data_IF_121164342785
#
_entry.id   IF_121164342785
#
_cell.length_a   1.000
_cell.length_b   1.000
_cell.length_c   1.000
_cell.angle_alpha   90.00
_cell.angle_beta   90.00
_cell.angle_gamma   90.00
#
_symmetry.space_group_name_H-M   'P 1'
#
loop_
_entity.id
_entity.type
_entity.pdbx_description
1 polymer ?
#
# COMPACT_ATOMS: atom_id res chain seq x y z
N UNK A 1 -29.02 -60.92 46.95
CA UNK A 1 -29.60 -59.91 45.85
C UNK A 1 -29.07 -58.41 46.00
N UNK A 2 -27.87 -58.26 45.59
CA UNK A 2 -27.34 -56.53 45.43
C UNK A 2 -26.32 -56.71 44.16
N UNK A 3 -26.45 -56.05 43.00
CA UNK A 3 -25.72 -55.53 42.15
C UNK A 3 -25.56 -53.98 42.33
N UNK A 4 -25.70 -53.15 42.76
CA UNK A 4 -23.90 -52.76 42.18
C UNK A 4 -23.86 -51.47 41.39
N UNK A 5 -24.72 -50.06 41.94
CA UNK A 5 -24.58 -49.19 40.65
C UNK A 5 -23.14 -48.55 40.44
N UNK A 6 -22.81 -48.40 38.49
CA UNK A 6 -21.82 -48.09 38.23
C UNK A 6 -22.07 -46.50 38.38
N UNK A 7 -21.31 -45.83 38.85
CA UNK A 7 -21.20 -44.08 38.60
C UNK A 7 -20.45 -43.89 37.82
N UNK A 8 -20.53 -43.46 36.35
CA UNK A 8 -19.85 -43.09 35.41
C UNK A 8 -19.01 -41.68 35.77
N UNK A 9 -17.64 -41.93 36.29
CA UNK A 9 -16.99 -40.74 36.54
C UNK A 9 -16.74 -40.25 34.80
N UNK A 10 -17.22 -38.94 34.78
CA UNK A 10 -16.31 -38.49 33.63
C UNK A 10 -14.99 -37.99 33.66
N UNK A 11 -14.50 -38.69 32.91
CA UNK A 11 -13.06 -38.21 33.39
C UNK A 11 -12.70 -36.68 32.25
N UNK A 12 -12.30 -35.75 33.04
CA UNK A 12 -11.85 -34.69 32.29
C UNK A 12 -11.02 -35.22 31.39
N UNK A 13 -11.54 -33.93 30.34
CA UNK A 13 -10.66 -34.08 29.18
C UNK A 13 -9.60 -32.62 28.51
N UNK A 14 -8.20 -33.47 29.11
CA UNK A 14 -7.18 -32.55 29.08
C UNK A 14 -7.27 -31.54 27.80
N UNK A 15 -7.16 -30.55 28.53
CA UNK A 15 -7.79 -29.63 27.53
C UNK A 15 -6.65 -28.37 26.71
N UNK A 16 -5.58 -29.36 26.10
CA UNK A 16 -4.11 -28.70 25.88
C UNK A 16 -4.07 -29.49 24.13
N UNK A 17 -4.28 -30.51 23.98
CA UNK A 17 -4.04 -31.41 22.54
C UNK A 17 -5.31 -31.43 21.20
N UNK A 18 -5.94 -29.79 21.52
CA UNK A 18 -7.78 -30.05 20.60
C UNK A 18 -6.95 -29.23 19.56
N UNK A 19 -6.44 -28.13 19.54
CA UNK A 19 -6.30 -27.04 18.45
C UNK A 19 -5.45 -27.82 16.88
N UNK A 20 -4.56 -28.58 17.26
CA UNK A 20 -4.03 -28.81 17.00
C UNK A 20 -4.41 -30.52 15.63
N UNK A 21 -4.75 -30.84 16.44
CA UNK A 21 -5.83 -32.13 15.61
C UNK A 21 -7.51 -31.83 15.31
N UNK A 22 -7.80 -30.15 15.47
CA UNK A 22 -8.82 -29.99 14.75
C UNK A 22 -8.29 -29.18 13.24
N UNK A 23 -7.06 -28.42 13.30
CA UNK A 23 -6.56 -28.31 11.87
C UNK A 23 -6.57 -29.35 11.29
N UNK A 24 -6.25 -30.47 11.44
CA UNK A 24 -5.85 -32.21 10.63
C UNK A 24 -7.05 -32.21 9.97
N UNK A 25 -8.40 -31.81 10.29
CA UNK A 25 -9.56 -32.35 9.77
C UNK A 25 -9.97 -31.59 8.64
N UNK A 26 -10.41 -32.64 7.32
CA UNK A 26 -10.76 -32.11 6.03
C UNK A 26 -12.09 -31.16 6.14
N UNK A 27 -12.68 -30.90 7.09
CA UNK A 27 -13.97 -29.89 7.21
C UNK A 27 -13.41 -28.69 7.23
N UNK A 28 -12.73 -28.03 8.05
CA UNK A 28 -11.94 -27.41 8.21
C UNK A 28 -10.87 -26.28 6.84
N UNK A 29 -10.83 -27.41 6.46
CA UNK A 29 -9.90 -26.88 5.08
C UNK A 29 -10.94 -27.02 3.67
N UNK A 30 -11.93 -27.87 3.95
CA UNK A 30 -13.08 -27.18 2.76
C UNK A 30 -13.73 -25.81 3.04
N UNK A 31 -13.64 -25.83 4.24
CA UNK A 31 -14.55 -24.07 4.60
C UNK A 31 -13.37 -23.07 4.80
N UNK A 32 -12.01 -23.22 4.61
CA UNK A 32 -11.27 -22.39 5.08
C UNK A 32 -10.57 -21.78 3.68
N UNK A 33 -9.85 -22.91 2.38
CA UNK A 33 -8.90 -22.74 1.66
C UNK A 33 -10.01 -22.03 0.47
N UNK A 34 -11.39 -22.03 -0.32
CA UNK A 34 -11.97 -21.53 -0.55
C UNK A 34 -11.47 -19.55 -0.91
N UNK A 35 -12.36 -19.28 0.24
CA UNK A 35 -12.29 -18.19 0.95
C UNK A 35 -10.94 -17.61 0.83
N UNK A 36 -10.22 -18.25 1.70
CA UNK A 36 -8.59 -17.33 1.65
C UNK A 36 -7.64 -17.75 0.47
N UNK A 37 -7.81 -18.48 -0.60
CA UNK A 37 -7.36 -18.74 -2.05
C UNK A 37 -8.21 -17.51 -3.23
N UNK A 38 -9.92 -16.79 -3.24
CA UNK A 38 -10.51 -15.72 -3.65
C UNK A 38 -9.75 -14.74 -2.89
N UNK A 39 -10.03 -14.07 -1.86
CA UNK A 39 -8.84 -13.16 -1.13
C UNK A 39 -7.73 -12.87 -1.48
N UNK A 40 -7.09 -13.98 -1.60
CA UNK A 40 -5.75 -13.50 -1.91
C UNK A 40 -5.29 -13.71 -3.52
N UNK A 41 -5.80 -14.09 -4.14
CA UNK A 41 -6.28 -14.20 -5.62
C UNK A 41 -6.17 -12.45 -5.84
N UNK A 42 -7.71 -11.96 -5.14
CA UNK A 42 -8.20 -10.84 -5.88
C UNK A 42 -7.44 -9.59 -5.34
N UNK A 43 -6.80 -10.08 -3.87
CA UNK A 43 -5.93 -8.74 -3.53
C UNK A 43 -4.52 -8.58 -4.18
N UNK A 44 -3.77 -9.92 -4.61
CA UNK A 44 -2.90 -9.44 -5.43
C UNK A 44 -3.47 -8.87 -7.27
N UNK A 45 -4.77 -9.59 -7.48
CA UNK A 45 -5.06 -9.12 -8.84
C UNK A 45 -5.35 -8.03 -9.15
N UNK A 46 -5.57 -7.57 -7.79
CA UNK A 46 -6.16 -5.83 -7.51
C UNK A 46 -4.95 -5.12 -8.19
N UNK A 47 -3.72 -5.49 -6.78
CA UNK A 47 -2.61 -5.12 -6.46
C UNK A 47 -1.43 -4.62 -8.48
N UNK A 48 -1.64 -5.40 -8.73
CA UNK A 48 -0.52 -5.87 -9.94
C UNK A 48 -1.26 -5.75 -11.02
N UNK A 49 -2.79 -6.18 -11.44
CA UNK A 49 -3.65 -6.28 -12.69
C UNK A 49 -4.21 -4.68 -12.82
N UNK A 50 -4.70 -4.05 -11.86
CA UNK A 50 -5.00 -2.52 -11.91
C UNK A 50 -4.86 -2.23 -13.01
N UNK A 51 -3.35 -1.49 -13.12
CA UNK A 51 -3.19 -0.38 -14.23
C UNK A 51 -3.74 -0.61 -15.31
N UNK A 52 -3.59 -2.35 -16.05
CA UNK A 52 -3.13 -2.64 -17.23
C UNK A 52 -4.57 -2.54 -17.33
N UNK A 53 -5.52 -3.48 -16.61
CA UNK A 53 -7.10 -3.91 -17.24
C UNK A 53 -7.93 -3.15 -15.82
N UNK A 54 -8.42 -2.64 -15.62
CA UNK A 54 -9.47 -2.22 -14.70
C UNK A 54 -10.49 -2.78 -14.66
N UNK A 55 -11.25 -3.08 -16.01
CA UNK A 55 -12.69 -3.62 -16.18
C UNK A 55 -12.73 -4.90 -15.98
N UNK A 56 -11.30 -5.84 -16.34
CA UNK A 56 -11.07 -6.83 -16.08
C UNK A 56 -11.24 -7.68 -14.05
N UNK A 57 -10.74 -6.78 -13.38
CA UNK A 57 -10.88 -7.10 -11.92
C UNK A 57 -11.84 -6.48 -11.64
N UNK A 58 -13.02 -5.79 -11.94
CA UNK A 58 -14.40 -5.72 -11.53
C UNK A 58 -14.93 -7.61 -12.59
N UNK A 59 -15.05 -6.96 -13.54
CA UNK A 59 -15.53 -8.62 -13.84
C UNK A 59 -15.10 -9.62 -13.11
N UNK A 60 -14.38 -9.62 -13.42
CA UNK A 60 -13.67 -11.11 -11.91
C UNK A 60 -14.22 -11.13 -11.04
N UNK A 61 -14.14 -9.65 -10.17
CA UNK A 61 -14.80 -9.78 -8.92
C UNK A 61 -16.31 -9.98 -8.41
N UNK A 62 -17.03 -9.73 -9.98
CA UNK A 62 -18.57 -9.87 -10.15
C UNK A 62 -18.97 -11.60 -10.22
N UNK A 63 -18.15 -12.13 -11.12
CA UNK A 63 -17.47 -13.76 -11.08
C UNK A 63 -17.79 -14.22 -10.48
N UNK A 64 -17.11 -13.69 -9.20
CA UNK A 64 -17.00 -14.45 -7.75
C UNK A 64 -18.22 -14.19 -6.67
N UNK A 65 -18.67 -13.00 -6.99
CA UNK A 65 -19.93 -13.08 -6.40
C UNK A 65 -21.14 -13.78 -6.64
N UNK A 66 -21.12 -14.12 -8.18
CA UNK A 66 -22.65 -14.65 -8.67
C UNK A 66 -22.29 -16.33 -8.42
N UNK A 67 -20.98 -16.54 -8.34
CA UNK A 67 -20.95 -17.96 -7.31
C UNK A 67 -21.36 -17.95 -5.96
N UNK A 68 -21.14 -17.15 -5.45
CA UNK A 68 -21.52 -17.00 -3.71
C UNK A 68 -23.24 -17.32 -4.23
N UNK A 69 -23.50 -16.28 -4.85
CA UNK A 69 -25.10 -16.30 -5.18
C UNK A 69 -25.42 -17.82 -5.78
N UNK A 70 -25.06 -18.56 -6.05
CA UNK A 70 -25.26 -19.48 -7.00
C UNK A 70 -25.17 -20.88 -5.87
N UNK A 71 -24.34 -20.50 -5.01
CA UNK A 71 -24.02 -21.26 -4.01
C UNK A 71 -25.01 -21.37 -2.54
N UNK A 72 -25.19 -20.48 -2.77
CA UNK A 72 -26.52 -19.71 -1.66
C UNK A 72 -27.50 -20.47 -2.31
N UNK A 73 -28.24 -20.32 -3.69
CA UNK A 73 -29.43 -20.84 -3.97
C UNK A 73 -29.10 -22.34 -3.92
N UNK A 74 -28.35 -23.11 -4.39
CA UNK A 74 -27.64 -24.67 -3.82
C UNK A 74 -27.72 -25.07 -2.42
N UNK A 75 -28.08 -24.34 -1.71
CA UNK A 75 -28.10 -24.26 0.24
C UNK A 75 -28.69 -25.80 1.01
N UNK A 76 -29.23 -26.26 0.02
CA UNK A 76 -30.12 -27.58 0.45
C UNK A 76 -29.52 -28.59 0.22
N UNK A 77 -28.22 -28.57 -0.69
CA UNK A 77 -27.81 -30.26 -1.38
C UNK A 77 -26.42 -30.59 -0.15
N UNK A 78 -25.79 -29.25 -0.34
CA UNK A 78 -24.48 -29.54 0.70
C UNK A 78 -24.46 -28.76 2.13
N UNK A 79 -24.31 -29.20 3.33
CA UNK A 79 -24.30 -27.84 4.82
C UNK A 79 -23.28 -27.05 4.79
N UNK A 80 -22.15 -27.87 3.85
CA UNK A 80 -20.84 -26.97 3.70
C UNK A 80 -21.38 -25.50 2.24
N UNK A 81 -22.29 -25.70 1.63
CA UNK A 81 -22.38 -24.53 1.13
C UNK A 81 -22.95 -23.05 1.73
N UNK A 82 -23.90 -22.98 2.52
CA UNK A 82 -24.34 -21.97 3.61
C UNK A 82 -23.26 -21.34 3.75
N UNK A 83 -22.24 -21.84 4.50
CA UNK A 83 -21.29 -20.77 5.28
C UNK A 83 -20.17 -20.30 4.16
N UNK A 84 -20.00 -21.09 3.34
CA UNK A 84 -19.04 -21.07 2.27
C UNK A 84 -19.51 -19.63 1.49
N UNK A 85 -20.88 -19.74 1.20
CA UNK A 85 -21.93 -18.86 0.46
C UNK A 85 -21.78 -17.20 1.11
N UNK A 86 -21.97 -17.52 2.26
CA UNK A 86 -21.89 -16.53 3.60
C UNK A 86 -20.26 -15.89 3.35
N UNK A 87 -19.62 -16.17 3.68
CA UNK A 87 -18.24 -15.77 4.41
C UNK A 87 -17.04 -15.29 2.74
N UNK A 88 -17.79 -16.15 1.33
CA UNK A 88 -17.14 -15.02 0.32
C UNK A 88 -17.22 -14.05 -0.35
N UNK A 89 -18.22 -13.72 -0.26
CA UNK A 89 -18.87 -12.18 -0.29
C UNK A 89 -17.86 -11.12 0.40
N UNK A 90 -17.49 -11.61 1.78
CA UNK A 90 -16.27 -10.48 2.81
C UNK A 90 -15.17 -10.95 2.03
N UNK A 91 -14.69 -12.31 1.57
CA UNK A 91 -13.79 -12.45 0.80
C UNK A 91 -13.25 -11.56 -0.40
N UNK A 92 -14.31 -11.44 -1.38
CA UNK A 92 -14.62 -10.79 -2.44
C UNK A 92 -14.02 -9.00 -2.04
N UNK A 93 -14.91 -8.63 -1.35
CA UNK A 93 -15.22 -7.17 -1.03
C UNK A 93 -13.69 -6.77 -0.32
N UNK A 94 -13.69 -7.27 0.67
CA UNK A 94 -11.85 -7.30 1.47
C UNK A 94 -10.58 -7.79 0.64
N UNK A 95 -10.82 -8.45 -0.50
CA UNK A 95 -9.26 -8.88 -1.23
C UNK A 95 -9.49 -7.35 -2.49
N UNK A 96 -10.80 -7.49 -2.83
CA UNK A 96 -10.98 -6.02 -3.74
C UNK A 96 -10.72 -4.63 -3.23
N UNK A 97 -11.23 -4.23 -2.06
CA UNK A 97 -10.82 -3.11 -1.50
C UNK A 97 -9.39 -2.89 -1.01
N UNK A 98 -8.98 -3.97 -0.55
CA UNK A 98 -7.62 -3.83 0.20
C UNK A 98 -6.78 -4.14 -0.89
N UNK A 99 -6.78 -4.49 -2.35
CA UNK A 99 -5.63 -4.65 -3.49
C UNK A 99 -5.97 -3.64 -3.79
N UNK A 100 -7.11 -2.88 -3.80
CA UNK A 100 -7.03 -1.23 -4.62
C UNK A 100 -6.34 -0.35 -3.25
N UNK A 101 -6.47 -0.28 -1.87
CA UNK A 101 -6.21 0.68 -1.31
C UNK A 101 -4.51 0.06 -1.78
N UNK A 102 -3.75 -0.97 -1.29
CA UNK A 102 -2.44 -1.40 -1.51
C UNK A 102 -1.87 -1.08 -3.57
N UNK A 103 -2.57 -1.04 -3.94
CA UNK A 103 -2.19 -0.50 -5.31
C UNK A 103 -2.07 1.06 -5.16
N UNK A 104 -3.60 1.91 -4.88
CA UNK A 104 -3.39 3.32 -4.76
C UNK A 104 -2.44 3.55 -4.03
N UNK A 105 -1.88 3.17 -2.88
CA UNK A 105 -1.02 4.05 -1.82
C UNK A 105 0.55 3.63 -2.04
N UNK A 106 0.57 2.63 -2.46
CA UNK A 106 2.24 2.17 -2.28
C UNK A 106 2.64 1.23 -3.86
N UNK A 107 1.54 0.43 -4.26
CA UNK A 107 2.29 -0.25 -5.69
C UNK A 107 2.44 0.34 -6.79
N UNK A 108 2.04 1.37 -7.46
CA UNK A 108 1.57 2.47 -8.51
C UNK A 108 2.90 2.77 -8.47
N UNK A 109 3.66 3.92 -7.68
CA UNK A 109 4.55 4.51 -7.57
C UNK A 109 5.96 3.71 -8.08
N UNK A 110 6.17 2.50 -7.58
CA UNK A 110 7.78 1.77 -8.51
C UNK A 110 7.43 1.80 -10.12
N UNK A 111 6.01 1.42 -10.44
CA UNK A 111 5.73 1.40 -11.64
C UNK A 111 6.11 2.34 -12.61
N UNK A 112 5.39 3.69 -11.75
CA UNK A 112 6.05 4.76 -12.86
C UNK A 112 7.59 5.11 -12.52
N UNK A 113 8.31 5.29 -12.19
CA UNK A 113 9.44 5.38 -11.97
C UNK A 113 9.98 4.27 -12.34
N UNK A 114 9.45 3.29 -12.75
CA UNK A 114 9.85 2.00 -13.75
C UNK A 114 10.20 2.69 -15.26
N UNK A 115 8.78 3.13 -15.80
CA UNK A 115 8.73 3.34 -16.98
C UNK A 115 8.60 5.01 -17.62
N UNK A 116 8.95 5.74 -16.37
CA UNK A 116 9.48 7.56 -16.36
C UNK A 116 10.69 7.71 -16.60
N UNK A 117 11.21 8.62 -17.61
CA UNK A 117 12.50 8.44 -18.12
C UNK A 117 13.88 9.33 -16.97
N UNK A 118 14.77 8.16 -17.36
CA UNK A 118 15.92 9.19 -16.73
C UNK A 118 16.77 10.03 -17.93
N UNK A 119 16.91 11.57 -17.11
CA UNK A 119 17.45 12.73 -17.40
C UNK A 119 18.96 12.85 -17.10
N UNK A 120 20.19 12.72 -17.72
CA UNK A 120 21.22 13.28 -17.08
C UNK A 120 21.64 14.75 -17.48
N UNK A 121 22.47 14.98 -16.76
CA UNK A 121 23.02 16.75 -17.03
C UNK A 121 21.86 17.85 -16.88
N UNK A 122 21.50 17.66 -16.15
CA UNK A 122 19.74 18.68 -15.88
C UNK A 122 20.64 19.92 -15.61
N UNK A 123 20.61 20.91 -16.06
CA UNK A 123 20.76 22.56 -14.92
C UNK A 123 19.85 22.76 -14.88
N UNK A 124 19.35 23.19 -13.37
CA UNK A 124 18.72 23.92 -12.74
C UNK A 124 18.19 25.36 -13.44
N UNK A 125 18.55 25.49 -14.23
CA UNK A 125 18.08 26.90 -14.77
C UNK A 125 17.65 26.41 -16.45
N UNK A 126 17.43 24.92 -16.58
CA UNK A 126 16.92 24.74 -17.92
C UNK A 126 15.19 24.03 -17.77
N UNK A 127 14.57 24.36 -18.64
CA UNK A 127 12.84 24.73 -18.34
C UNK A 127 12.41 23.41 -17.95
N UNK A 128 11.93 22.99 -16.66
CA UNK A 128 10.88 22.15 -16.37
C UNK A 128 10.16 21.26 -17.19
N UNK A 129 9.36 21.45 -18.13
CA UNK A 129 8.52 21.74 -19.03
C UNK A 129 9.11 20.32 -20.22
N UNK A 130 10.91 20.46 -20.59
CA UNK A 130 11.82 20.03 -21.33
C UNK A 130 11.38 18.60 -20.83
N UNK A 131 11.55 18.46 -19.63
CA UNK A 131 11.53 17.08 -19.00
C UNK A 131 10.72 17.00 -17.78
N UNK A 132 9.42 16.91 -18.99
CA UNK A 132 8.37 16.88 -18.00
C UNK A 132 7.88 15.23 -17.54
N UNK A 133 8.18 14.38 -18.60
CA UNK A 133 8.61 13.05 -18.50
C UNK A 133 9.19 12.12 -17.66
N UNK A 134 10.13 12.68 -16.98
CA UNK A 134 11.01 12.64 -15.99
C UNK A 134 11.02 12.24 -14.54
N UNK A 135 11.09 10.56 -14.46
CA UNK A 135 10.64 10.16 -12.88
C UNK A 135 11.83 10.49 -12.29
N UNK A 136 13.47 10.79 -13.15
CA UNK A 136 14.70 10.72 -12.54
C UNK A 136 15.64 11.58 -12.82
N UNK A 137 16.33 12.36 -12.25
CA UNK A 137 17.11 13.57 -12.97
C UNK A 137 18.18 13.44 -12.45
N UNK A 138 19.69 13.93 -12.97
CA UNK A 138 20.81 13.67 -12.75
C UNK A 138 21.32 15.21 -13.16
N UNK A 139 21.16 16.36 -12.07
CA UNK A 139 21.76 17.42 -12.48
C UNK A 139 23.34 17.69 -12.76
N UNK A 140 23.55 18.53 -13.30
CA UNK A 140 25.13 18.70 -13.28
C UNK A 140 25.83 18.86 -12.12
N UNK A 141 27.17 19.57 -12.43
CA UNK A 141 28.21 19.26 -11.03
C UNK A 141 27.76 20.60 -10.40
N UNK A 142 27.63 21.73 -10.89
CA UNK A 142 27.24 22.79 -10.52
C UNK A 142 26.05 23.09 -9.18
N UNK A 143 25.16 22.10 -9.75
CA UNK A 143 23.62 21.94 -9.12
C UNK A 143 23.57 21.74 -7.26
N UNK A 144 23.51 22.82 -7.15
CA UNK A 144 22.96 22.17 -5.59
C UNK A 144 21.81 22.84 -4.87
N UNK A 145 21.64 21.98 -3.52
CA UNK A 145 20.03 22.79 -3.17
C UNK A 145 20.47 23.74 -2.30
N UNK A 146 20.04 25.04 -2.19
CA UNK A 146 19.91 26.23 -1.36
C UNK A 146 19.35 26.23 0.09
N UNK A 147 20.34 25.40 0.62
CA UNK A 147 18.79 25.25 2.32
C UNK A 147 18.57 26.22 2.95
N UNK A 148 19.84 27.40 2.62
CA UNK A 148 19.38 28.38 3.25
C UNK A 148 17.80 29.55 3.01
N UNK A 149 17.67 28.92 1.94
CA UNK A 149 15.88 30.00 1.28
C UNK A 149 15.11 28.63 1.27
N UNK A 150 14.69 27.90 2.24
CA UNK A 150 14.12 26.92 2.67
C UNK A 150 12.75 27.11 3.62
N UNK A 151 11.67 26.78 3.16
CA UNK A 151 10.42 26.89 3.95
C UNK A 151 9.76 25.50 4.55
N UNK A 152 8.92 25.82 5.90
CA UNK A 152 8.11 24.21 5.81
C UNK A 152 6.78 25.66 5.85
N UNK A 153 5.61 24.51 5.49
CA UNK A 153 4.61 24.71 5.40
C UNK A 153 4.14 23.59 6.63
N UNK A 154 3.06 23.88 7.21
CA UNK A 154 2.49 22.79 8.34
C UNK A 154 1.03 23.14 7.46
N UNK A 155 0.00 21.62 7.25
CA UNK A 155 -1.27 21.09 7.25
C UNK A 155 -1.70 21.37 8.37
N UNK A 156 -3.29 21.35 8.11
CA UNK A 156 -4.28 21.71 9.21
C UNK A 156 -3.97 20.16 9.99
N UNK A 157 -3.40 18.90 9.30
CA UNK A 157 -3.70 17.53 9.61
C UNK A 157 -1.79 17.26 10.70
N UNK A 158 -1.84 18.24 11.05
CA UNK A 158 -0.32 18.16 11.59
C UNK A 158 0.94 18.14 10.99
N UNK A 159 1.18 17.82 9.31
CA UNK A 159 2.16 17.30 9.02
C UNK A 159 2.73 18.43 8.48
N UNK A 160 4.07 18.68 8.66
CA UNK A 160 5.10 19.13 7.99
C UNK A 160 5.50 19.36 6.74
N UNK A 161 5.84 19.82 5.66
CA UNK A 161 6.00 19.94 4.53
C UNK A 161 7.07 21.02 4.12
N UNK A 162 8.18 20.44 3.44
CA UNK A 162 9.76 21.05 3.36
C UNK A 162 9.84 21.52 2.15
N UNK A 163 10.43 22.78 1.57
CA UNK A 163 10.52 22.93 0.23
C UNK A 163 11.71 23.64 0.35
N UNK A 164 13.31 23.30 -0.85
CA UNK A 164 14.18 24.30 -0.62
C UNK A 164 14.34 24.63 -2.62
N UNK A 165 14.81 25.35 -3.35
CA UNK A 165 14.93 25.79 -4.56
C UNK A 165 15.99 24.61 -4.49
N UNK A 166 16.35 24.35 -5.72
CA UNK A 166 17.50 23.71 -6.26
C UNK A 166 18.15 24.72 -7.44
N UNK A 167 19.23 25.53 -7.38
CA UNK A 167 20.40 26.20 -8.13
C UNK A 167 21.38 26.02 -8.53
N UNK A 168 21.43 26.82 -9.81
CA UNK A 168 23.11 26.84 -9.93
C UNK A 168 23.98 28.03 -9.46
N UNK A 169 25.33 28.25 -9.53
CA UNK A 169 25.65 29.28 -10.06
C UNK A 169 25.26 30.80 -10.63
N UNK A 170 24.54 30.69 -11.45
CA UNK A 170 24.44 31.84 -12.12
C UNK A 170 23.01 32.78 -11.11
N UNK A 171 22.66 32.51 -10.05
CA UNK A 171 21.95 33.12 -9.45
C UNK A 171 20.47 33.88 -9.71
N UNK A 172 20.02 32.80 -10.91
CA UNK A 172 18.34 32.77 -11.26
C UNK A 172 17.26 33.57 -10.32
N UNK A 173 16.89 34.19 -10.13
CA UNK A 173 14.94 34.45 -9.47
C UNK A 173 14.40 33.32 -10.18
N UNK A 174 14.17 32.66 -10.85
CA UNK A 174 13.35 31.28 -11.33
C UNK A 174 13.91 30.03 -11.12
N UNK A 175 12.65 29.97 -10.22
CA UNK A 175 13.24 28.04 -9.73
C UNK A 175 11.96 27.36 -10.84
N UNK A 176 12.61 26.43 -11.41
CA UNK A 176 12.25 25.21 -11.90
C UNK A 176 12.11 24.05 -11.34
N UNK A 177 13.33 24.02 -10.20
CA UNK A 177 13.14 22.55 -9.58
C UNK A 177 13.13 22.76 -7.92
N UNK A 178 12.21 22.13 -6.95
CA UNK A 178 12.44 22.22 -5.96
C UNK A 178 12.52 20.99 -4.83
N UNK A 179 13.84 20.91 -4.26
CA UNK A 179 13.54 19.84 -3.94
C UNK A 179 12.65 19.63 -1.88
N UNK A 180 12.36 18.62 -1.88
CA UNK A 180 10.93 18.39 -1.08
C UNK A 180 11.07 17.63 -0.15
N UNK A 181 10.65 17.33 0.78
CA UNK A 181 10.12 16.29 1.95
C UNK A 181 9.49 16.95 3.36
N UNK A 182 9.42 15.83 3.93
CA UNK A 182 8.52 15.94 5.13
C UNK A 182 8.85 15.98 7.05
N UNK A 183 8.95 16.50 7.45
CA UNK A 183 9.69 16.92 8.68
C UNK A 183 10.89 17.15 8.82
N UNK A 184 11.54 17.49 7.68
CA UNK A 184 13.15 17.47 7.83
C UNK A 184 13.53 18.81 7.41
N UNK A 185 12.97 19.96 7.89
CA UNK A 185 13.66 21.49 7.55
C UNK A 185 12.79 22.22 8.79
N UNK A 186 13.22 23.30 9.37
CA UNK A 186 13.20 24.59 10.05
C UNK A 186 11.86 24.68 9.79
N UNK A 187 11.14 26.14 10.31
CA UNK A 187 10.37 27.07 9.55
C UNK A 187 11.16 27.85 8.80
N UNK A 188 12.20 28.05 8.52
CA UNK A 188 12.80 28.97 7.23
C UNK A 188 14.37 28.92 7.52
N UNK A 189 14.95 28.24 6.63
CA UNK A 189 16.27 28.35 6.55
C UNK A 189 17.42 27.84 7.35
N UNK A 190 16.73 26.61 7.11
CA UNK A 190 17.36 25.11 7.12
C UNK A 190 16.81 24.14 6.27
N UNK A 191 17.63 23.34 5.73
CA UNK A 191 16.97 22.16 5.07
C UNK A 191 17.83 20.70 5.06
N UNK A 192 17.37 19.91 5.35
CA UNK A 192 18.29 18.46 6.07
C UNK A 192 17.60 17.20 5.08
N UNK A 193 16.00 17.39 4.31
CA UNK A 193 15.72 16.13 3.76
C UNK A 193 16.90 15.65 2.70
N UNK A 194 16.69 13.84 2.86
CA UNK A 194 17.35 13.32 2.25
C UNK A 194 19.42 13.54 2.04
N UNK A 195 19.58 13.84 0.88
CA UNK A 195 21.08 14.07 1.06
C UNK A 195 21.29 15.35 0.78
N UNK A 196 20.61 16.51 0.73
CA UNK A 196 20.70 17.48 0.15
C UNK A 196 21.62 18.42 1.18
N UNK A 197 21.96 18.23 2.23
CA UNK A 197 23.44 18.51 2.53
C UNK A 197 24.87 17.89 1.92
N UNK A 198 24.72 16.85 1.21
CA UNK A 198 25.63 16.05 0.52
C UNK A 198 26.09 17.02 -0.64
N UNK A 199 27.06 17.66 -0.39
CA UNK A 199 27.41 18.67 -1.94
C UNK A 199 27.82 17.37 -3.00
N UNK A 200 27.85 15.88 -3.36
CA UNK A 200 28.07 15.42 -4.69
C UNK A 200 26.96 14.63 -4.49
N UNK A 201 25.72 14.50 -3.88
CA UNK A 201 24.34 14.59 -4.53
C UNK A 201 23.86 15.27 -5.29
N UNK A 202 23.92 14.71 -7.07
CA UNK A 202 23.09 15.38 -7.79
C UNK A 202 22.00 14.60 -8.28
N UNK A 203 21.61 13.83 -7.62
CA UNK A 203 20.13 13.05 -7.82
C UNK A 203 18.77 13.61 -7.82
N UNK A 204 17.57 13.59 -8.49
CA UNK A 204 16.51 14.04 -8.24
C UNK A 204 15.94 13.00 -8.34
N UNK A 205 14.62 12.69 -7.73
CA UNK A 205 13.76 11.51 -8.00
C UNK A 205 12.26 12.66 -7.91
N UNK A 206 11.87 12.97 -9.09
CA UNK A 206 10.64 12.93 -9.27
C UNK A 206 9.12 12.79 -8.35
N UNK A 207 8.84 13.95 -7.95
CA UNK A 207 7.48 13.09 -7.20
C UNK A 207 6.50 13.39 -8.18
N UNK A 208 5.53 12.23 -8.32
CA UNK A 208 4.33 11.83 -8.74
C UNK A 208 3.37 12.17 -8.10
N UNK A 209 2.32 13.06 -8.76
CA UNK A 209 1.21 13.46 -8.34
C UNK A 209 0.63 12.36 -8.38
N UNK A 210 -0.64 11.97 -7.21
CA UNK A 210 -1.58 10.37 -7.17
C UNK A 210 -2.61 10.62 -6.44
N UNK A 211 -3.67 11.14 -7.39
CA UNK A 211 -5.09 11.87 -7.25
C UNK A 211 -5.36 9.83 -7.41
N UNK A 212 -5.43 9.59 -6.28
CA UNK A 212 -5.70 8.19 -6.03
C UNK A 212 -7.16 7.91 -5.03
N UNK A 213 -7.91 7.25 -4.79
CA UNK A 213 -9.25 6.63 -4.30
C UNK A 213 -9.09 7.16 -2.89
N UNK A 214 -7.76 6.94 -2.08
CA UNK A 214 -7.32 6.54 -0.85
C UNK A 214 -6.58 7.52 -0.54
N UNK A 215 -5.92 7.73 -1.01
CA UNK A 215 -4.07 8.70 -1.05
C UNK A 215 -4.73 10.07 -1.46
N UNK A 216 -4.50 10.97 -0.78
CA UNK A 216 -4.83 12.64 -0.87
C UNK A 216 -2.94 13.23 -1.84
N UNK A 217 -3.22 14.06 -2.50
CA UNK A 217 -1.85 14.32 -3.35
C UNK A 217 -1.20 15.55 -2.06
N UNK A 218 -0.09 14.84 -2.28
CA UNK A 218 1.12 15.37 -1.72
C UNK A 218 1.73 16.84 -1.98
N UNK A 219 1.22 16.51 -3.92
CA UNK A 219 2.01 17.61 -4.79
C UNK A 219 1.30 18.72 -4.42
N UNK A 220 0.22 19.28 -4.26
CA UNK A 220 -0.84 20.21 -4.23
C UNK A 220 -0.26 20.72 -2.48
N UNK A 221 0.29 19.97 -1.39
CA UNK A 221 1.01 21.10 -0.43
C UNK A 221 2.14 21.37 -0.77
N UNK A 222 3.10 20.98 -1.25
CA UNK A 222 4.14 21.26 -1.94
C UNK A 222 4.31 22.82 -2.65
N UNK A 223 3.13 22.76 -3.36
CA UNK A 223 2.52 23.94 -3.79
C UNK A 223 2.27 25.09 -3.28
N UNK A 224 1.54 24.61 -1.83
CA UNK A 224 1.74 25.67 -1.05
C UNK A 224 2.87 25.92 -0.36
N UNK A 225 3.90 24.81 -0.21
CA UNK A 225 4.99 25.12 0.76
C UNK A 225 5.67 26.13 -0.55
N UNK A 226 5.70 25.92 -1.70
CA UNK A 226 6.65 26.89 -2.65
C UNK A 226 5.69 28.10 -2.89
N UNK A 227 4.66 28.25 -2.58
CA UNK A 227 3.87 29.69 -3.24
C UNK A 227 4.41 30.86 -1.50
N UNK A 228 4.70 29.77 -0.27
CA UNK A 228 5.38 30.63 0.84
C UNK A 228 6.57 30.68 0.88
N UNK A 229 7.33 29.68 0.24
CA UNK A 229 8.92 30.32 -0.56
C UNK A 229 9.11 31.30 -0.89
N UNK A 230 8.15 31.45 -2.75
CA UNK A 230 8.24 33.07 -2.92
C UNK A 230 7.81 34.06 -2.54
N UNK A 231 7.09 33.75 -1.60
CA UNK A 231 6.20 35.11 -0.58
C UNK A 231 8.03 35.56 0.26
N UNK A 232 8.32 34.34 0.79
CA UNK A 232 9.54 35.20 1.75
C UNK A 232 10.99 35.47 1.10
N UNK A 233 10.97 34.71 0.15
CA UNK A 233 12.36 35.27 -0.24
C UNK A 233 12.67 35.90 -1.86
N UNK A 234 11.23 36.01 -2.30
CA UNK A 234 10.97 36.68 -3.45
C UNK A 234 11.54 36.20 -4.82
N UNK A 235 11.17 34.71 -4.47
CA UNK A 235 11.58 34.22 -5.81
C UNK A 235 10.41 33.73 -6.75
N UNK A 236 10.58 33.30 -7.64
CA UNK A 236 9.70 33.23 -8.76
C UNK A 236 9.85 31.67 -8.90
N UNK A 237 8.66 30.41 -8.59
CA UNK A 237 8.24 29.31 -9.35
C UNK A 237 7.73 29.41 -10.97
N UNK A 238 8.08 29.24 -11.70
CA UNK A 238 7.53 28.35 -12.87
C UNK A 238 6.42 28.07 -12.64
N UNK A 239 5.44 28.12 -13.83
CA UNK A 239 4.31 27.12 -14.12
C UNK A 239 4.57 25.78 -14.37
N UNK A 240 3.96 24.88 -13.06
CA UNK A 240 4.47 23.62 -12.94
C UNK A 240 5.92 23.11 -13.11
N UNK A 241 6.43 23.55 -11.30
CA UNK A 241 7.77 23.42 -11.31
C UNK A 241 7.73 22.27 -10.61
N UNK A 242 8.88 21.34 -11.06
CA UNK A 242 9.34 19.94 -10.41
C UNK A 242 9.60 19.83 -8.93
N UNK A 243 8.67 19.36 -8.09
CA UNK A 243 9.58 18.80 -7.08
C UNK A 243 9.82 17.29 -7.08
N UNK A 244 11.37 17.68 -6.17
CA UNK A 244 11.99 16.32 -6.50
C UNK A 244 12.80 16.32 -4.93
N UNK A 245 12.75 14.79 -4.93
CA UNK A 245 13.52 14.27 -3.80
C UNK A 245 15.04 14.28 -4.10
N UNK A 246 16.29 14.98 -3.19
CA UNK A 246 17.61 15.23 -3.76
C UNK A 246 18.10 13.89 -2.78
N UNK A 247 18.80 13.25 -3.88
CA UNK A 247 19.51 11.93 -3.90
C UNK A 247 20.97 11.71 -4.23
N UNK A 248 21.80 10.79 -3.72
CA UNK A 248 22.78 10.56 -4.77
C UNK A 248 22.26 9.75 -6.05
N UNK A 249 23.43 10.25 -6.76
CA UNK A 249 23.28 9.42 -8.24
C UNK A 249 22.73 7.78 -8.16
N UNK A 250 23.62 7.10 -7.24
CA UNK A 250 23.54 5.98 -7.29
C UNK A 250 22.66 5.42 -6.39
N UNK A 251 21.64 6.10 -5.53
CA UNK A 251 20.18 5.57 -4.62
C UNK A 251 19.51 6.26 -5.67
N UNK A 252 19.16 6.39 -6.98
CA UNK A 252 18.14 7.05 -7.59
C UNK A 252 16.79 5.80 -7.42
N UNK A 253 16.62 5.02 -7.16
CA UNK A 253 16.35 3.79 -6.97
C UNK A 253 15.31 3.87 -5.28
N UNK A 254 16.07 4.65 -4.30
CA UNK A 254 15.42 4.44 -3.49
C UNK A 254 14.05 4.52 -2.68
N UNK A 255 13.27 5.64 -3.42
CA UNK A 255 12.36 6.03 -3.21
C UNK A 255 11.20 4.75 -3.80
N UNK A 256 11.62 4.46 -5.17
CA UNK A 256 11.02 3.58 -5.38
C UNK A 256 11.03 1.60 -4.98
N UNK A 257 12.27 1.55 -4.18
CA UNK A 257 12.61 0.18 -3.34
C UNK A 257 11.64 1.04 -1.84
N UNK A 258 11.70 2.01 -1.47
CA UNK A 258 11.27 2.26 -0.28
C UNK A 258 9.07 1.85 -0.27
N UNK A 259 8.45 2.41 -1.68
CA UNK A 259 6.98 1.79 -1.99
C UNK A 259 7.12 0.27 -2.43
N UNK A 260 7.86 0.01 -2.70
CA UNK A 260 7.89 -1.37 -2.68
C UNK A 260 8.01 -2.07 -1.36
N UNK A 261 8.52 -1.76 -1.02
CA UNK A 261 8.96 -2.75 0.51
C UNK A 261 7.80 -2.33 1.45
N UNK A 262 7.42 -0.89 1.58
CA UNK A 262 5.51 -0.80 2.01
C UNK A 262 4.52 -1.39 1.36
N UNK A 263 4.48 -1.72 0.40
CA UNK A 263 3.64 -2.47 -0.58
C UNK A 263 3.86 -3.81 -0.11
N UNK A 264 4.94 -4.37 -0.21
CA UNK A 264 5.23 -5.52 0.41
C UNK A 264 5.13 -5.89 1.93
N UNK A 265 5.55 -5.07 2.76
CA UNK A 265 4.88 -5.11 4.04
C UNK A 265 3.57 -5.01 4.27
N UNK A 266 2.58 -3.87 3.73
CA UNK A 266 0.90 -4.01 3.26
C UNK A 266 0.29 -5.08 2.93
N UNK A 267 0.69 -5.61 1.95
CA UNK A 267 0.42 -7.52 1.82
C UNK A 267 0.53 -8.37 2.60
N UNK A 268 1.60 -8.40 2.82
CA UNK A 268 1.82 -9.53 3.94
C UNK A 268 0.93 -9.04 5.48
N UNK A 269 0.78 -7.81 6.18
CA UNK A 269 0.12 -7.45 7.63
C UNK A 269 -1.58 -7.90 6.81
N UNK A 270 -2.22 -7.69 6.00
CA UNK A 270 -3.51 -7.66 5.15
C UNK A 270 -3.97 -9.45 5.29
N UNK A 271 -2.15 -9.74 4.27
CA UNK A 271 -2.78 -11.67 4.55
C UNK A 271 -2.93 -12.10 5.84
N UNK A 272 -2.21 -11.79 6.81
CA UNK A 272 -1.64 -12.33 7.98
C UNK A 272 -3.00 -12.11 8.87
N UNK A 273 -3.54 -10.52 8.87
CA UNK A 273 -5.13 -10.20 9.28
C UNK A 273 -6.10 -11.08 8.99
N UNK A 274 -5.92 -11.05 7.74
CA UNK A 274 -7.69 -11.69 6.85
C UNK A 274 -7.36 -13.15 7.04
N UNK A 275 -6.22 -14.04 6.97
CA UNK A 275 -5.82 -15.43 7.91
C UNK A 275 -6.41 -15.21 8.89
N UNK A 276 -6.10 -14.81 10.09
CA UNK A 276 -6.30 -14.89 11.39
C UNK A 276 -8.07 -14.66 11.84
N UNK A 277 -7.98 -13.67 10.93
CA UNK A 277 -10.34 -13.38 11.13
C UNK A 277 -10.90 -14.55 10.39
N UNK A 278 -10.52 -14.67 9.13
CA UNK A 278 -10.98 -15.91 8.71
C UNK A 278 -11.07 -17.62 9.05
N UNK A 279 -9.66 -18.22 9.39
CA UNK A 279 -9.47 -18.46 10.81
C UNK A 279 -10.37 -19.24 11.42
N UNK A 280 -10.71 -17.97 12.32
CA UNK A 280 -11.67 -17.92 13.48
C UNK A 280 -12.96 -18.02 13.25
N UNK A 281 -13.21 -17.17 12.19
CA UNK A 281 -14.52 -17.80 11.43
C UNK A 281 -14.81 -19.39 11.11
N UNK A 282 -14.24 -19.85 10.19
CA UNK A 282 -14.36 -21.24 9.76
C UNK A 282 -14.41 -21.69 11.14
N UNK A 283 -13.31 -21.75 12.05
CA UNK A 283 -13.57 -22.64 13.30
C UNK A 283 -14.78 -22.46 13.67
N UNK A 284 -15.45 -21.48 14.13
CA UNK A 284 -16.55 -20.86 14.77
C UNK A 284 -17.74 -21.98 14.06
N UNK A 285 -18.00 -21.48 12.86
CA UNK A 285 -18.95 -21.75 12.07
C UNK A 285 -19.31 -23.49 11.59
N UNK A 286 -17.97 -23.95 12.29
CA UNK A 286 -17.73 -25.03 12.08
C UNK A 286 -18.93 -26.51 13.06
N UNK A 287 -19.48 -26.88 12.56
CA UNK A 287 -20.79 -27.60 13.50
C UNK A 287 -20.14 -28.79 13.90
N UNK A 288 -19.61 -29.41 15.06
CA UNK A 288 -19.34 -31.02 14.86
C UNK A 288 -19.77 -32.19 14.43
N UNK A 289 -19.28 -32.86 13.68
CA UNK A 289 -20.35 -34.21 13.13
C UNK A 289 -20.32 -34.85 14.73
N UNK A 290 -21.66 -35.30 14.28
CA UNK A 290 -22.19 -36.17 15.65
C UNK A 290 -21.31 -37.10 15.25
N UNK A 291 -21.01 -38.05 16.39
CA UNK A 291 -21.08 -39.47 16.11
C UNK A 291 -21.83 -40.23 15.95
N UNK A 292 -21.91 -41.16 14.76
CA UNK A 292 -23.20 -41.61 14.08
C UNK A 292 -23.75 -42.64 15.10
N UNK A 293 -24.59 -42.48 15.78
CA UNK A 293 -24.71 -43.93 16.92
C UNK A 293 -25.24 -45.18 15.78
N UNK A 294 -24.15 -45.82 15.34
CA UNK A 294 -24.87 -47.09 15.23
C UNK A 294 -25.70 -47.47 15.65
N UNK A 295 -26.85 -47.34 15.72
CA UNK A 295 -28.13 -48.09 15.89
C UNK A 295 -28.21 -49.11 15.10
N UNK A 296 -27.19 -50.90 15.29
CA UNK A 296 -27.99 -52.06 15.25
C UNK A 296 -28.75 -52.31 15.90
N UNK A 297 -29.85 -52.52 15.27
CA UNK A 297 -31.31 -53.01 15.44
C UNK A 297 -31.58 -53.90 14.34
#
# INVERSE_FOLDING_TARGET
MKSVGGTFVAKPQTGGSSFLASLKQGDFWALWAPQFAVFLFLLFFYTFGFMKLPSICVIVSAFFLMISGMLFTFRKEARSYLPVAMLLPVAVLAGSVGGLYVYDVYAIYPQFYTNARVYTDVQPSQSSAAVADAGKLVFTDAAYVDTKHSVSYLTERGSVFCIAPVRDPSHGIEIQYWAVGTSCCSMIGDFWCDDAKDTKAKGGIVIFDNEGFFSGSSYDEYGKASRKAEATYQLLSVPHPKYIRWVHDDNLNKVANEFTLKAGLALTAMTLAYAIVSAGLAFALRKPRSPYVSGRL
#
